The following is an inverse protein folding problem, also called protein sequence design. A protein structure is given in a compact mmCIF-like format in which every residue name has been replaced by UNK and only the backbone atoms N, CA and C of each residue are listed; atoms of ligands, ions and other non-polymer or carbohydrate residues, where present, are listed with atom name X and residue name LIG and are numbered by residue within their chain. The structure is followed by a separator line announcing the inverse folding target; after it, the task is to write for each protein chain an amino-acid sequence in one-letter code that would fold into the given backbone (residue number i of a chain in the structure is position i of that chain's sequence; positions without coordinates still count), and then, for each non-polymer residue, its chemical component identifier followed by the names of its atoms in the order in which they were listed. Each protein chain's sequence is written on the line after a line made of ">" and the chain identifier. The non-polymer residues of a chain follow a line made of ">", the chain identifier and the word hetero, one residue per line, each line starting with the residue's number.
data_IF_424361061472
#
_entry.id   IF_424361061472
#
_cell.length_a   1.000
_cell.length_b   1.000
_cell.length_c   1.000
_cell.angle_alpha   90.00
_cell.angle_beta   90.00
_cell.angle_gamma   90.00
#
_symmetry.space_group_name_H-M   'P 1'
#
loop_
_entity.id
_entity.type
_entity.pdbx_description
1 polymer ?
#
# COMPACT_ATOMS: atom_id res chain seq x y z
N UNK A 1 -6.73 32.31 15.96
CA UNK A 1 -6.99 31.41 15.07
C UNK A 1 -6.92 29.85 15.93
N UNK A 2 -7.27 29.29 15.62
CA UNK A 2 -7.41 27.84 16.42
C UNK A 2 -6.23 27.17 15.83
N UNK A 3 -4.58 26.45 15.76
CA UNK A 3 -4.20 25.67 15.85
C UNK A 3 -4.81 24.15 16.25
N UNK A 4 -4.94 23.22 14.58
CA UNK A 4 -5.12 22.06 15.21
C UNK A 4 -3.62 21.81 15.56
N UNK A 5 -4.28 20.86 16.55
CA UNK A 5 -3.09 19.93 17.21
C UNK A 5 -3.13 18.42 16.83
N UNK A 6 -2.02 18.31 16.22
CA UNK A 6 -1.55 16.79 16.28
C UNK A 6 -1.88 15.94 14.83
N UNK A 7 -1.56 16.31 14.08
CA UNK A 7 -0.68 15.26 12.91
C UNK A 7 0.51 15.27 12.98
N UNK A 8 1.43 15.21 13.97
CA UNK A 8 3.01 15.15 14.05
C UNK A 8 3.68 14.43 13.26
N UNK A 9 3.85 14.84 11.67
CA UNK A 9 4.19 13.81 10.11
C UNK A 9 5.76 13.82 11.38
N UNK A 10 5.64 12.55 10.93
CA UNK A 10 7.18 12.17 11.76
C UNK A 10 8.14 11.87 10.74
N UNK A 11 8.85 12.63 10.19
CA UNK A 11 9.81 12.45 8.98
C UNK A 11 10.55 11.49 9.12
N UNK A 12 9.76 9.87 8.90
CA UNK A 12 10.99 8.92 8.89
C UNK A 12 11.38 8.46 8.04
N UNK A 13 11.49 9.28 6.93
CA UNK A 13 12.35 9.54 5.53
C UNK A 13 13.48 10.30 5.38
N UNK A 14 13.18 10.89 6.21
CA UNK A 14 14.04 12.51 6.19
C UNK A 14 13.72 13.17 4.87
N UNK A 15 12.73 13.36 4.68
CA UNK A 15 12.07 14.38 3.69
C UNK A 15 12.09 15.67 4.02
N UNK A 16 12.15 16.18 4.92
CA UNK A 16 12.63 17.39 5.19
C UNK A 16 14.25 17.85 4.24
N UNK A 17 14.79 17.28 5.28
CA UNK A 17 16.32 16.99 4.65
C UNK A 17 16.87 16.72 3.27
N UNK A 18 15.71 16.34 2.31
CA UNK A 18 15.98 15.35 1.34
C UNK A 18 16.09 16.99 -0.07
N UNK A 19 17.07 17.07 -0.45
CA UNK A 19 17.37 18.44 -1.66
C UNK A 19 16.99 17.49 -3.02
N UNK A 20 15.84 18.23 -3.21
CA UNK A 20 14.19 17.98 -4.44
C UNK A 20 14.45 19.23 -5.15
N UNK A 21 15.62 19.92 -4.69
CA UNK A 21 15.85 21.10 -5.95
C UNK A 21 15.80 20.60 -7.23
N UNK A 22 17.21 19.70 -7.61
CA UNK A 22 17.05 19.15 -8.91
C UNK A 22 16.02 17.85 -9.13
N UNK A 23 15.85 17.59 -8.55
CA UNK A 23 14.97 16.48 -8.48
C UNK A 23 13.24 16.67 -9.28
N UNK A 24 13.23 16.03 -10.45
CA UNK A 24 12.02 16.14 -11.58
C UNK A 24 11.06 14.88 -11.15
N UNK A 25 11.62 14.19 -10.61
CA UNK A 25 10.73 12.59 -10.11
C UNK A 25 10.80 12.44 -8.74
N UNK A 26 9.87 12.36 -7.80
CA UNK A 26 9.79 11.60 -6.62
C UNK A 26 8.90 10.74 -6.54
N UNK A 27 9.03 9.75 -5.98
CA UNK A 27 8.41 8.50 -6.46
C UNK A 27 8.05 7.50 -4.43
N UNK A 28 7.01 8.22 -3.93
CA UNK A 28 6.73 7.45 -2.93
C UNK A 28 6.53 5.80 -3.38
N UNK A 29 6.78 5.22 -2.41
CA UNK A 29 7.02 3.66 -2.89
C UNK A 29 6.13 2.69 -1.49
N UNK A 30 5.46 2.15 -1.35
CA UNK A 30 5.07 1.19 -0.48
C UNK A 30 3.52 0.35 -0.64
N UNK A 31 3.41 -0.31 0.25
CA UNK A 31 2.35 -1.07 0.20
C UNK A 31 1.06 0.36 0.54
N UNK A 32 -0.76 -0.79 0.34
CA UNK A 32 -1.57 0.21 0.89
C UNK A 32 -1.54 0.31 2.39
N UNK A 33 -2.09 1.50 3.31
CA UNK A 33 -1.58 2.41 4.13
C UNK A 33 -0.11 2.18 4.44
N UNK A 34 0.60 2.35 3.53
CA UNK A 34 1.80 2.70 4.18
C UNK A 34 2.51 4.29 4.27
N UNK A 35 1.23 4.85 3.87
CA UNK A 35 1.45 6.53 4.15
C UNK A 35 1.75 7.79 3.16
N UNK A 36 1.93 6.68 2.16
CA UNK A 36 2.33 7.51 0.52
C UNK A 36 2.20 8.76 0.34
N UNK A 37 0.14 8.69 0.58
CA UNK A 37 -0.18 10.06 0.46
C UNK A 37 -0.32 10.83 0.95
N UNK A 38 0.14 10.45 2.81
CA UNK A 38 0.44 11.93 3.62
C UNK A 38 1.82 12.02 3.32
N UNK A 39 3.10 11.38 3.30
CA UNK A 39 4.03 11.67 2.55
C UNK A 39 4.04 13.00 1.37
N UNK A 40 3.09 12.78 0.31
CA UNK A 40 3.17 13.76 -0.59
C UNK A 40 2.32 14.99 0.01
N UNK A 41 1.48 14.42 0.90
CA UNK A 41 0.84 16.32 1.04
C UNK A 41 1.46 17.07 2.14
N UNK A 42 2.40 16.38 2.66
CA UNK A 42 4.07 16.86 3.41
C UNK A 42 4.82 17.82 2.85
N UNK A 43 5.06 16.91 1.53
CA UNK A 43 6.33 17.36 0.44
C UNK A 43 5.23 18.39 -0.07
N UNK A 44 4.12 18.68 -0.46
CA UNK A 44 3.03 19.61 -1.17
C UNK A 44 3.07 20.69 0.11
N UNK A 45 2.91 20.68 1.16
CA UNK A 45 2.67 21.59 2.39
C UNK A 45 3.45 22.27 2.80
N UNK A 46 5.09 21.48 3.17
CA UNK A 46 6.06 22.06 4.53
C UNK A 46 7.28 22.15 3.29
N UNK A 47 7.30 21.45 2.12
CA UNK A 47 8.51 21.57 1.62
C UNK A 47 9.21 22.65 1.31
N UNK A 48 10.45 22.62 1.61
CA UNK A 48 11.00 24.75 0.99
C UNK A 48 10.45 24.76 -0.57
N UNK A 49 10.62 23.31 -1.73
CA UNK A 49 11.04 23.67 -2.97
C UNK A 49 9.57 23.23 -3.16
N UNK A 50 8.65 22.86 -2.57
CA UNK A 50 7.14 22.76 -3.31
C UNK A 50 6.09 23.27 -2.80
N UNK A 51 6.15 23.68 -1.62
CA UNK A 51 5.14 24.53 -1.16
C UNK A 51 4.61 26.03 -2.08
N UNK A 52 5.02 26.30 -2.16
CA UNK A 52 4.56 27.53 -3.06
C UNK A 52 4.19 27.20 -4.78
N UNK A 53 4.30 25.80 -4.90
CA UNK A 53 3.59 25.76 -6.04
C UNK A 53 2.39 24.52 -5.99
N UNK A 54 1.20 25.57 -6.68
CA UNK A 54 0.00 24.46 -6.84
C UNK A 54 0.10 23.19 -7.36
N UNK A 55 -0.27 22.22 -6.55
CA UNK A 55 0.26 20.79 -6.87
C UNK A 55 -1.36 20.65 -7.65
N UNK A 56 -1.16 19.80 -9.15
CA UNK A 56 -2.07 18.88 -9.96
C UNK A 56 -2.49 17.77 -9.54
N UNK A 57 -3.20 17.60 -8.71
CA UNK A 57 -3.80 15.99 -8.11
C UNK A 57 -4.29 15.18 -8.78
N UNK A 58 -3.88 14.24 -9.81
CA UNK A 58 -4.50 12.73 -10.28
C UNK A 58 -4.64 11.44 -9.83
N UNK A 59 -5.78 11.19 -9.10
CA UNK A 59 -5.93 9.87 -9.07
C UNK A 59 -5.94 8.99 -9.73
N UNK A 60 -5.48 7.70 -9.98
CA UNK A 60 -5.16 6.81 -11.13
C UNK A 60 -6.04 5.89 -11.04
N UNK A 61 -7.31 5.90 -11.07
CA UNK A 61 -8.30 4.85 -10.93
C UNK A 61 -8.36 3.84 -11.76
N UNK A 62 -8.20 4.16 -13.22
CA UNK A 62 -8.07 3.53 -14.31
C UNK A 62 -6.91 3.02 -14.50
N UNK A 63 -6.32 1.79 -15.98
CA UNK A 63 -5.42 1.64 -16.26
C UNK A 63 -4.44 2.33 -17.25
N UNK A 64 -5.64 3.34 -17.53
CA UNK A 64 -5.26 4.53 -18.95
C UNK A 64 -5.92 5.92 -17.89
N UNK A 65 -4.70 6.90 -18.10
CA UNK A 65 -5.22 8.00 -17.52
C UNK A 65 -5.15 9.04 -18.54
N UNK A 66 -6.21 9.76 -18.85
CA UNK A 66 -6.06 10.73 -20.25
C UNK A 66 -5.31 12.13 -19.08
N UNK A 67 -4.50 12.56 -18.73
CA UNK A 67 -3.78 13.31 -18.18
C UNK A 67 -3.56 15.03 -19.33
N UNK A 68 -4.17 16.38 -18.68
CA UNK A 68 -3.97 17.21 -19.76
C UNK A 68 -2.85 17.41 -20.05
N UNK A 69 -2.01 18.21 -21.13
CA UNK A 69 -0.64 18.90 -21.37
C UNK A 69 -0.62 20.28 -20.12
N UNK A 70 -0.12 19.69 -19.65
CA UNK A 70 0.85 20.67 -18.03
C UNK A 70 2.47 21.17 -18.50
N UNK A 71 2.84 22.44 -18.38
CA UNK A 71 3.81 22.62 -18.24
C UNK A 71 4.47 23.59 -17.39
N UNK A 72 5.59 22.96 -16.94
CA UNK A 72 6.20 23.97 -15.37
C UNK A 72 5.54 23.31 -14.24
N UNK A 73 4.84 22.33 -14.17
CA UNK A 73 3.57 22.94 -12.30
C UNK A 73 4.02 21.58 -11.93
N UNK A 74 3.99 21.67 -10.70
CA UNK A 74 3.68 20.14 -9.94
C UNK A 74 2.91 19.62 -9.83
N UNK A 75 2.90 18.13 -10.41
CA UNK A 75 1.59 17.13 -10.71
C UNK A 75 2.22 16.16 -9.48
N UNK A 76 1.29 15.51 -9.20
CA UNK A 76 0.81 14.54 -8.13
C UNK A 76 -0.13 13.19 -8.93
N UNK A 77 0.80 12.76 -8.78
CA UNK A 77 -0.16 10.50 -9.53
C UNK A 77 -0.27 9.72 -8.43
N UNK A 78 -1.49 9.97 -7.47
CA UNK A 78 -2.29 8.92 -6.26
C UNK A 78 -2.11 7.81 -7.01
N UNK A 79 -2.48 6.74 -6.27
CA UNK A 79 -2.31 5.36 -6.38
C UNK A 79 -1.83 4.46 -7.64
N UNK A 80 -0.64 4.80 -8.04
CA UNK A 80 -0.33 4.18 -9.29
C UNK A 80 0.22 2.76 -8.70
N UNK A 81 -0.76 2.16 -9.78
CA UNK A 81 -0.72 0.45 -9.51
C UNK A 81 -0.63 -0.69 -11.24
N UNK A 82 -0.36 -0.09 -12.02
CA UNK A 82 -0.12 -0.68 -13.35
C UNK A 82 1.06 0.18 -14.32
N UNK A 83 1.76 -0.77 -14.81
CA UNK A 83 2.64 -0.29 -15.57
C UNK A 83 2.57 0.84 -16.51
N UNK A 84 0.57 0.99 -17.32
CA UNK A 84 0.39 1.70 -18.11
C UNK A 84 0.45 2.81 -17.70
N UNK A 85 -0.11 3.25 -16.41
CA UNK A 85 -0.32 4.49 -15.80
C UNK A 85 0.93 5.05 -15.84
N UNK A 86 2.29 5.19 -16.22
CA UNK A 86 3.51 5.49 -16.35
C UNK A 86 3.76 6.28 -17.80
N UNK A 87 3.10 5.62 -18.51
CA UNK A 87 3.33 6.30 -19.79
C UNK A 87 3.05 7.97 -20.36
N UNK A 88 2.46 8.29 -19.03
CA UNK A 88 2.40 10.07 -19.29
C UNK A 88 3.52 10.54 -18.58
N UNK A 89 4.23 9.67 -17.52
CA UNK A 89 5.40 10.20 -17.36
C UNK A 89 6.40 11.22 -18.01
N UNK A 90 6.86 10.51 -18.70
CA UNK A 90 7.99 10.94 -19.88
C UNK A 90 7.60 12.62 -20.74
N UNK A 91 6.10 12.10 -21.15
CA UNK A 91 5.72 13.51 -21.27
C UNK A 91 5.29 14.56 -20.32
N UNK A 92 4.99 14.17 -19.40
CA UNK A 92 5.19 15.09 -18.53
C UNK A 92 6.50 15.40 -17.54
N UNK A 93 7.67 14.80 -17.53
CA UNK A 93 9.15 15.16 -17.18
C UNK A 93 9.34 15.95 -18.23
N UNK A 94 9.37 15.53 -19.57
CA UNK A 94 9.26 16.51 -20.96
C UNK A 94 9.30 17.90 -20.70
N UNK A 95 8.19 17.94 -20.27
CA UNK A 95 7.29 19.36 -20.47
C UNK A 95 8.28 20.77 -19.46
N UNK A 96 8.62 20.03 -18.34
CA UNK A 96 9.76 20.87 -17.10
C UNK A 96 8.83 20.47 -16.11
N UNK A 97 7.85 19.56 -15.99
CA UNK A 97 7.03 19.00 -14.91
C UNK A 97 8.10 18.51 -13.58
N UNK A 98 7.55 18.91 -12.22
CA UNK A 98 8.01 17.75 -11.36
C UNK A 98 7.04 17.03 -11.07
N UNK A 99 7.30 15.74 -11.06
CA UNK A 99 6.27 14.99 -10.59
C UNK A 99 6.37 14.46 -9.45
N UNK A 100 5.36 13.96 -8.15
CA UNK A 100 5.27 13.41 -7.31
C UNK A 100 4.28 11.84 -7.60
N UNK A 101 4.93 11.23 -7.11
CA UNK A 101 3.77 9.71 -7.51
C UNK A 101 4.00 8.94 -6.59
N UNK A 102 2.59 8.47 -5.96
CA UNK A 102 2.38 7.56 -4.88
C UNK A 102 1.87 6.30 -5.56
N UNK A 103 3.09 5.32 -5.64
CA UNK A 103 3.08 3.83 -6.32
C UNK A 103 2.96 2.60 -5.48
N UNK A 104 2.26 1.52 -6.09
CA UNK A 104 2.53 -0.02 -5.80
C UNK A 104 3.16 -0.74 -6.58
N UNK A 105 3.79 0.16 -7.52
CA UNK A 105 4.57 -1.10 -8.23
C UNK A 105 6.43 -0.89 -7.70
N UNK A 106 6.84 -1.66 -7.87
CA UNK A 106 7.97 -1.89 -7.93
C UNK A 106 8.99 -0.77 -8.49
N UNK A 107 10.43 -0.44 -7.59
CA UNK A 107 10.95 0.84 -8.32
C UNK A 107 11.83 0.16 -9.28
N UNK A 108 11.95 -0.71 -10.10
CA UNK A 108 12.45 -1.54 -11.01
C UNK A 108 11.65 -0.77 -12.04
N UNK A 109 10.16 -0.68 -12.05
CA UNK A 109 9.22 -0.22 -13.37
C UNK A 109 9.82 1.09 -13.27
N UNK A 110 10.45 1.72 -12.35
CA UNK A 110 10.73 3.35 -13.28
C UNK A 110 12.58 3.15 -13.65
N UNK A 111 12.95 2.29 -13.23
CA UNK A 111 14.35 2.56 -13.96
C UNK A 111 14.24 3.35 -15.37
N UNK A 112 13.80 3.09 -16.10
CA UNK A 112 14.27 3.59 -17.18
C UNK A 112 13.80 5.29 -17.02
N UNK A 113 13.22 5.67 -16.41
CA UNK A 113 12.70 6.90 -16.06
C UNK A 113 13.85 7.79 -15.56
N UNK A 114 14.39 6.96 -14.36
CA UNK A 114 15.43 7.32 -13.54
C UNK A 114 17.06 7.31 -14.47
N UNK A 115 17.08 6.89 -15.58
CA UNK A 115 18.20 6.75 -16.08
C UNK A 115 17.90 8.10 -16.78
N UNK A 116 16.78 8.94 -17.21
CA UNK A 116 16.65 9.85 -17.90
C UNK A 116 16.50 11.11 -17.23
N UNK A 117 15.87 11.22 -16.11
CA UNK A 117 15.61 12.05 -15.11
C UNK A 117 16.26 12.13 -13.56
N UNK A 118 16.82 13.04 -13.24
CA UNK A 118 16.58 13.26 -11.63
C UNK A 118 15.76 12.68 -10.71
N UNK A 119 16.01 11.52 -10.05
CA UNK A 119 14.82 11.09 -9.63
C UNK A 119 14.90 10.99 -8.35
N UNK A 120 14.25 10.61 -7.28
CA UNK A 120 14.31 10.24 -5.87
C UNK A 120 13.47 9.23 -5.43
N UNK A 121 13.56 8.35 -4.34
CA UNK A 121 12.93 7.09 -4.30
C UNK A 121 12.68 7.24 -3.09
N UNK A 122 11.15 7.27 -2.34
CA UNK A 122 10.81 7.03 -1.00
C UNK A 122 10.58 5.64 -0.50
N UNK A 123 11.23 4.72 0.47
CA UNK A 123 10.27 3.07 0.28
C UNK A 123 9.38 3.47 1.82
N UNK A 124 8.38 3.64 1.90
CA UNK A 124 7.33 3.69 2.78
C UNK A 124 6.83 2.52 3.70
N UNK A 125 7.47 1.07 3.50
CA UNK A 125 7.08 -0.13 4.21
C UNK A 125 7.96 -0.70 4.71
N UNK A 126 9.37 -0.58 4.66
CA UNK A 126 10.37 -0.62 5.64
C UNK A 126 10.79 -0.51 7.01
N UNK A 127 10.56 0.93 7.41
CA UNK A 127 10.74 0.57 8.74
C UNK A 127 10.18 0.39 9.70
N UNK A 128 10.45 -0.39 10.52
CA UNK A 128 9.68 -0.77 11.43
C UNK A 128 9.26 0.01 12.85
N UNK A 129 10.20 0.72 13.02
CA UNK A 129 10.29 2.00 13.95
C UNK A 129 8.73 3.00 13.86
N UNK A 130 8.11 2.81 12.62
CA UNK A 130 7.25 3.76 12.32
C UNK A 130 5.92 2.96 13.04
N UNK A 131 5.90 1.77 13.03
CA UNK A 131 4.85 0.84 13.80
C UNK A 131 5.11 0.80 15.62
N UNK A 132 6.41 1.15 15.96
CA UNK A 132 6.56 1.27 17.43
C UNK A 132 5.95 2.62 17.48
N UNK A 133 6.56 3.58 17.17
CA UNK A 133 5.95 4.63 17.39
C UNK A 133 4.25 4.89 17.26
N UNK A 134 3.96 4.47 15.99
CA UNK A 134 1.99 4.50 16.24
C UNK A 134 1.60 3.61 17.31
N UNK A 135 2.12 2.53 17.69
CA UNK A 135 1.75 2.12 18.35
C UNK A 135 1.67 2.26 20.02
N UNK A 136 2.82 3.37 20.06
CA UNK A 136 3.01 3.65 21.31
C UNK A 136 2.19 5.20 21.35
N UNK A 137 2.22 5.56 20.87
CA UNK A 137 0.99 7.33 20.14
C UNK A 137 -0.81 6.41 20.37
N UNK A 138 -0.49 5.31 19.95
CA UNK A 138 -2.03 4.64 20.30
C UNK A 138 -2.30 4.13 21.85
N UNK A 139 -0.96 4.48 22.95
CA UNK A 139 -0.85 3.51 23.93
C UNK A 139 -1.26 2.51 24.14
N UNK A 140 -1.03 1.36 23.44
CA UNK A 140 -0.85 -0.10 22.72
C UNK A 140 0.35 -0.56 23.43
N UNK A 141 0.17 -1.43 24.09
CA UNK A 141 1.67 -2.13 24.52
C UNK A 141 1.83 -3.32 23.61
N UNK A 142 3.36 -3.12 23.39
CA UNK A 142 4.20 -4.15 22.54
C UNK A 142 5.23 -4.79 22.78
N UNK A 143 5.19 -5.57 22.45
CA UNK A 143 7.05 -6.18 22.33
C UNK A 143 7.97 -5.84 20.49
N UNK A 144 9.06 -4.96 20.84
CA UNK A 144 9.70 -5.49 19.25
C UNK A 144 10.22 -6.21 18.37
N UNK A 145 10.07 -7.57 19.26
CA UNK A 145 9.78 -8.93 17.98
C UNK A 145 8.57 -9.13 17.92
N UNK A 146 7.18 -8.82 18.26
CA UNK A 146 6.14 -8.53 17.75
C UNK A 146 5.68 -7.51 16.54
N UNK A 147 6.53 -6.87 16.27
CA UNK A 147 6.54 -5.71 15.17
C UNK A 147 7.64 -5.75 14.35
N UNK A 148 8.23 -6.87 15.00
CA UNK A 148 9.39 -6.68 13.49
C UNK A 148 8.88 -8.10 12.59
N UNK A 149 8.32 -8.93 13.74
CA UNK A 149 7.29 -10.41 13.13
C UNK A 149 6.32 -9.57 12.28
N UNK A 150 5.73 -8.74 12.69
CA UNK A 150 4.33 -7.72 11.77
C UNK A 150 4.48 -7.41 10.73
N UNK A 151 6.10 -6.55 10.67
CA UNK A 151 6.49 -5.90 9.41
C UNK A 151 7.24 -6.58 8.25
N UNK A 152 7.77 -8.03 8.84
CA UNK A 152 8.41 -9.17 7.95
C UNK A 152 7.00 -9.92 6.84
N UNK A 153 6.06 -9.91 7.65
CA UNK A 153 4.49 -10.75 6.99
C UNK A 153 4.30 -9.85 6.03
N UNK A 154 3.71 -8.58 6.64
CA UNK A 154 2.57 -7.64 6.39
C UNK A 154 3.50 -5.85 5.71
N UNK A 155 4.65 -5.76 5.94
CA UNK A 155 5.41 -4.30 6.02
C UNK A 155 4.83 -3.46 6.90
N UNK A 156 5.48 -2.06 7.05
CA UNK A 156 5.37 -1.23 7.91
C UNK A 156 4.04 -0.45 7.25
N UNK A 157 3.04 -1.09 7.48
CA UNK A 157 1.46 -0.72 7.11
C UNK A 157 0.70 -0.20 8.07
N UNK A 158 -0.05 1.09 8.18
CA UNK A 158 -0.95 1.58 9.76
C UNK A 158 -2.59 0.30 9.29
N UNK A 159 -2.96 0.33 7.89
CA UNK A 159 -3.89 -0.34 7.90
C UNK A 159 -4.45 -1.51 8.61
N UNK A 160 -3.40 -2.67 8.21
CA UNK A 160 -3.44 -3.63 8.94
C UNK A 160 -3.34 -3.56 10.57
N UNK A 161 -2.48 -2.80 11.27
CA UNK A 161 -2.24 -2.60 12.70
C UNK A 161 -3.84 -2.00 12.69
N UNK A 162 -4.41 -0.99 12.58
CA UNK A 162 -5.73 -0.65 12.85
C UNK A 162 -6.79 -1.66 12.93
N UNK A 163 -6.15 -3.14 11.77
CA UNK A 163 -7.64 -4.13 11.96
C UNK A 163 -7.19 -4.81 12.51
N UNK A 164 -6.13 -5.05 12.97
CA UNK A 164 -5.43 -6.21 13.84
C UNK A 164 -6.03 -5.64 15.15
N UNK A 165 -5.54 -4.59 15.59
CA UNK A 165 -6.51 -3.93 16.83
C UNK A 165 -7.89 -3.87 17.09
N UNK A 166 -8.98 -3.39 16.08
CA UNK A 166 -10.10 -3.19 15.89
C UNK A 166 -10.69 -4.70 16.39
N UNK A 167 -9.97 -5.74 15.91
CA UNK A 167 -10.47 -7.39 15.99
C UNK A 167 -10.39 -7.66 17.78
N UNK A 168 -9.46 -6.87 18.65
CA UNK A 168 -9.48 -7.29 19.98
C UNK A 168 -9.24 -5.83 20.45
N UNK A 169 -10.34 -5.22 20.87
CA UNK A 169 -9.92 -3.94 21.77
C UNK A 169 -9.66 -4.39 22.81
N UNK A 170 -8.75 -3.32 22.98
CA UNK A 170 -7.79 -3.54 24.63
C UNK A 170 -6.83 -4.38 24.63
N UNK A 171 -6.62 -5.19 23.92
CA UNK A 171 -5.78 -6.14 24.24
C UNK A 171 -4.43 -5.45 23.51
N UNK A 172 -3.20 -6.01 24.04
CA UNK A 172 -1.48 -5.57 23.69
C UNK A 172 -1.41 -5.92 21.84
N UNK A 173 -0.85 -5.69 21.12
CA UNK A 173 -0.36 -5.93 20.16
C UNK A 173 0.35 -7.09 19.93
N UNK A 174 0.88 -7.64 20.69
CA UNK A 174 1.40 -8.90 20.41
C UNK A 174 0.35 -10.19 20.64
N UNK A 175 -0.92 -10.02 21.51
CA UNK A 175 -2.03 -10.96 21.55
C UNK A 175 -2.87 -10.67 20.56
N UNK A 176 -3.13 -9.64 20.07
CA UNK A 176 -3.85 -9.23 18.84
C UNK A 176 -3.29 -10.04 17.46
N UNK A 177 -1.76 -9.34 17.27
CA UNK A 177 -1.37 -10.28 16.46
C UNK A 177 -1.43 -11.57 16.41
N UNK A 178 -0.69 -12.02 17.86
CA UNK A 178 -0.99 -13.67 17.60
C UNK A 178 -2.26 -14.50 17.44
N UNK A 179 -3.09 -13.48 17.84
CA UNK A 179 -4.65 -13.91 17.14
C UNK A 179 -4.95 -13.92 15.83
N UNK A 180 -4.84 -12.90 15.44
CA UNK A 180 -5.06 -12.55 13.85
C UNK A 180 -4.05 -13.45 12.89
N UNK A 181 -2.94 -13.91 13.80
CA UNK A 181 -2.05 -14.74 12.65
C UNK A 181 -2.00 -17.04 12.82
N UNK A 182 -3.25 -16.58 13.92
CA UNK A 182 -4.27 -18.19 14.28
C UNK A 182 -4.95 -18.14 13.49
N UNK A 183 -5.95 -16.67 13.46
CA UNK A 183 -7.07 -16.90 12.52
C UNK A 183 -6.68 -16.99 10.98
N UNK A 184 -5.69 -16.16 10.80
CA UNK A 184 -5.34 -16.43 9.20
C UNK A 184 -4.91 -17.90 8.61
N UNK A 185 -4.03 -19.01 9.61
CA UNK A 185 -3.68 -20.01 9.64
C UNK A 185 -4.97 -20.81 9.38
N UNK A 186 -5.76 -20.62 10.04
CA UNK A 186 -7.46 -21.31 10.11
C UNK A 186 -7.87 -21.22 8.64
N UNK A 187 -8.01 -19.64 8.42
CA UNK A 187 -8.88 -19.63 7.02
C UNK A 187 -8.26 -20.32 5.91
N UNK A 188 -6.26 -20.37 6.00
CA UNK A 188 -5.84 -21.17 4.77
C UNK A 188 -5.75 -22.56 4.89
N UNK A 189 -5.86 -23.38 5.76
CA UNK A 189 -6.70 -24.42 5.77
C UNK A 189 -8.13 -24.97 5.24
N UNK A 190 -8.34 -25.21 3.81
CA UNK A 190 -9.74 -25.33 3.33
C UNK A 190 -10.03 -26.17 4.28
N UNK A 191 -11.22 -26.43 5.06
CA UNK A 191 -11.83 -26.94 5.87
C UNK A 191 -12.36 -28.11 5.31
N UNK A 192 -11.41 -29.60 5.07
CA UNK A 192 -11.22 -30.54 5.15
C UNK A 192 -12.34 -31.69 5.75
N UNK A 193 -13.08 -31.16 6.05
CA UNK A 193 -14.19 -31.77 7.05
C UNK A 193 -15.65 -31.36 6.58
N UNK A 194 -15.81 -31.65 5.42
CA UNK A 194 -17.46 -32.09 4.83
C UNK A 194 -17.25 -33.72 4.37
N UNK A 195 -17.17 -34.08 5.45
CA UNK A 195 -16.82 -35.82 5.66
C UNK A 195 -18.09 -36.61 4.71
N UNK A 196 -17.41 -37.48 4.16
CA UNK A 196 -17.99 -39.09 3.57
C UNK A 196 -19.16 -39.25 4.15
N UNK A 197 -20.17 -39.48 3.36
CA UNK A 197 -21.64 -40.38 3.50
C UNK A 197 -21.41 -41.62 2.34
N UNK A 198 -21.06 -42.97 2.90
CA UNK A 198 -20.51 -44.21 1.62
C UNK A 198 -21.97 -44.82 2.23
N UNK A 199 -22.73 -44.90 0.66
CA UNK A 199 -23.81 -45.49 1.04
C UNK A 199 -24.46 -45.97 -0.52
N UNK A 200 -24.55 -47.02 -0.94
CA UNK A 200 -25.32 -47.51 -2.54
C UNK A 200 -25.32 -47.03 -3.86
N UNK A 201 -25.08 -47.10 -4.66
CA UNK A 201 -24.96 -47.47 -5.83
C UNK A 201 -24.15 -48.61 -6.32
N UNK A 202 -24.71 -49.55 -6.46
CA UNK A 202 -24.27 -50.92 -7.51
C UNK A 202 -25.20 -51.01 -8.45
N UNK A 203 -24.62 -50.42 -9.77
CA UNK A 203 -25.16 -50.74 -10.95
C UNK A 203 -25.01 -52.47 -11.26
N UNK A 204 -25.56 -53.20 -12.29
CA UNK A 204 -27.22 -53.70 -12.67
C UNK A 204 -27.16 -55.09 -12.82
N UNK A 205 -27.98 -55.20 -13.62
CA UNK A 205 -27.85 -56.52 -15.24
C UNK A 205 -29.07 -56.26 -15.80
N UNK A 206 -29.41 -55.93 -16.96
CA UNK A 206 -30.25 -56.46 -18.14
C UNK A 206 -30.15 -57.58 -18.24
N UNK A 207 -31.04 -58.35 -19.14
CA UNK A 207 -31.49 -57.98 -19.99
C UNK A 207 -33.56 -58.97 -20.44
N UNK A 208 -34.23 -58.07 -20.80
CA UNK A 208 -35.17 -58.48 -21.95
C UNK A 208 -35.81 -59.50 -21.58
N UNK A 209 -37.21 -59.76 -21.95
CA UNK A 209 -38.09 -60.45 -22.18
C UNK A 209 -39.86 -59.96 -22.79
N UNK A 210 -39.98 -59.70 -23.85
CA UNK A 210 -40.89 -59.53 -24.24
C UNK A 210 -42.22 -60.39 -24.21
N UNK A 211 -43.51 -59.94 -23.98
CA UNK A 211 -44.71 -60.89 -24.41
C UNK A 211 -45.99 -59.95 -24.26
N UNK A 212 -46.48 -59.58 -25.15
CA UNK A 212 -48.15 -59.55 -25.78
C UNK A 212 -49.09 -60.30 -24.19
N UNK A 213 -50.18 -59.40 -24.37
CA UNK A 213 -51.33 -59.32 -24.55
C UNK A 213 -52.26 -58.00 -23.99
#
# INVERSE_FOLDING_TARGET
>A
MVANPGISFDDYHCLADADLQPVRLVICKGMSGSGKTTAIEYLCREHPHLRDRCPRVFRLLEARCLIPPLQNELVVLDDVRFLRQLLPLPRLLRAGNTVLVASHLSAACFLPLRLFWTSRVFVMDRDEGKIERYLTRQRVAFSPRSVRKYCQVFGANYLDVDFILERRPGASFDEALSHFLKSCRLELIPNLHSGNSPGRETTPPNPTYNKHR
#
